data_IF_782942425806
#
_entry.id   IF_782942425806
#
_cell.length_a   1.000
_cell.length_b   1.000
_cell.length_c   1.000
_cell.angle_alpha   90.00
_cell.angle_beta   90.00
_cell.angle_gamma   90.00
#
_symmetry.space_group_name_H-M   'P 1'
#
loop_
_entity.id
_entity.type
_entity.pdbx_description
1 polymer ?
#
# COMPACT_ATOMS: atom_id res chain seq x y z
N UNK A 1 5.63 2.76 -3.54
CA UNK A 1 4.61 2.60 -2.91
C UNK A 1 3.59 2.58 -3.88
N UNK A 2 2.42 2.02 -3.81
CA UNK A 2 1.67 2.30 -4.77
C UNK A 2 0.47 3.10 -4.34
N UNK A 3 -0.30 3.90 -5.76
CA UNK A 3 -1.07 5.02 -5.29
C UNK A 3 -2.23 4.76 -4.26
N UNK A 4 -3.01 3.52 -4.08
CA UNK A 4 -3.52 3.03 -2.97
C UNK A 4 -3.01 3.44 -1.69
N UNK A 5 -1.63 2.94 -1.56
CA UNK A 5 -0.75 2.31 -0.20
C UNK A 5 -0.61 3.91 -0.04
N UNK A 6 -0.31 4.58 -0.95
CA UNK A 6 -0.08 6.19 -0.22
C UNK A 6 -1.25 6.65 0.22
N UNK A 7 -2.48 6.66 -0.47
CA UNK A 7 -3.73 7.14 0.12
C UNK A 7 -3.90 6.47 1.32
N UNK A 8 -3.80 5.15 1.22
CA UNK A 8 -4.24 4.50 2.99
C UNK A 8 -3.35 5.15 3.95
N UNK A 9 -2.07 5.35 3.79
CA UNK A 9 -1.50 5.70 4.80
C UNK A 9 -1.33 6.80 4.78
N UNK A 10 -2.26 7.89 4.67
CA UNK A 10 -2.67 9.32 4.84
C UNK A 10 -3.78 9.20 5.27
N UNK A 11 -4.90 8.98 4.85
CA UNK A 11 -6.08 8.28 6.08
C UNK A 11 -5.52 7.48 7.06
N UNK A 12 -4.67 6.90 7.41
CA UNK A 12 -4.33 6.41 8.44
C UNK A 12 -3.65 6.95 9.72
N UNK A 13 -2.88 8.42 9.48
CA UNK A 13 -2.27 9.24 9.57
C UNK A 13 -3.39 10.40 10.15
N UNK A 14 -4.36 10.94 9.50
CA UNK A 14 -5.35 11.13 9.49
C UNK A 14 -6.34 10.82 10.47
N UNK A 15 -6.20 9.72 10.84
CA UNK A 15 -7.34 8.43 11.40
C UNK A 15 -6.73 8.61 13.02
N UNK A 16 -5.91 8.60 13.19
CA UNK A 16 -4.93 8.87 14.39
C UNK A 16 -4.76 10.26 15.00
N UNK A 17 -4.57 11.07 13.73
CA UNK A 17 -4.82 12.87 14.51
C UNK A 17 -5.86 13.29 15.08
N UNK A 18 -6.56 13.07 13.89
CA UNK A 18 -8.17 13.55 14.15
C UNK A 18 -8.94 12.84 15.95
N UNK A 19 -8.79 11.75 16.20
CA UNK A 19 -9.03 11.23 17.47
C UNK A 19 -8.68 12.31 18.64
N UNK A 20 -7.02 11.85 18.09
CA UNK A 20 -6.12 12.24 19.66
C UNK A 20 -6.44 14.01 19.95
N UNK A 21 -6.79 15.12 18.99
CA UNK A 21 -7.44 16.20 19.15
C UNK A 21 -8.73 16.33 19.47
N UNK A 22 -9.12 15.73 18.79
CA UNK A 22 -11.14 15.11 19.20
C UNK A 22 -11.07 15.41 21.05
N UNK A 23 -10.24 14.19 21.41
CA UNK A 23 -10.68 13.68 22.60
C UNK A 23 -9.72 15.10 23.76
N UNK A 24 -8.69 15.69 23.41
CA UNK A 24 -8.04 16.56 23.77
C UNK A 24 -9.08 18.11 23.77
N UNK A 25 -9.96 18.73 22.52
CA UNK A 25 -10.26 19.38 22.80
C UNK A 25 -11.95 19.20 23.82
N UNK A 26 -12.29 17.84 23.33
CA UNK A 26 -13.50 17.93 24.54
C UNK A 26 -12.64 17.80 25.87
N UNK A 27 -12.03 17.12 26.37
CA UNK A 27 -11.63 17.43 27.87
C UNK A 27 -11.43 18.82 28.12
N UNK A 28 -10.35 18.92 27.44
CA UNK A 28 -10.34 20.88 27.34
C UNK A 28 -11.32 21.78 27.89
N UNK A 29 -12.70 21.64 27.09
CA UNK A 29 -14.11 22.34 26.59
C UNK A 29 -15.13 21.66 28.47
N UNK A 30 -14.56 20.51 28.30
CA UNK A 30 -14.99 20.13 29.66
C UNK A 30 -14.48 20.54 31.13
N UNK A 31 -13.09 20.77 30.99
CA UNK A 31 -12.76 21.26 31.99
C UNK A 31 -13.16 22.92 32.44
N UNK A 32 -13.49 23.24 31.40
CA UNK A 32 -14.28 24.77 31.55
C UNK A 32 -15.39 24.83 32.07
N UNK A 33 -16.10 23.72 31.65
CA UNK A 33 -17.87 24.05 31.96
C UNK A 33 -18.18 23.30 32.95
N UNK A 34 -17.02 22.58 33.79
CA UNK A 34 -17.51 22.02 34.81
C UNK A 34 -18.74 20.77 35.44
N UNK A 35 -19.36 20.82 34.00
CA UNK A 35 -20.59 19.89 34.12
C UNK A 35 -20.00 18.43 34.15
N UNK A 36 -20.31 17.38 35.65
CA UNK A 36 -20.13 16.13 35.74
C UNK A 36 -20.54 15.15 35.09
N UNK A 37 -21.77 15.39 34.13
CA UNK A 37 -22.55 14.81 33.06
C UNK A 37 -21.61 14.50 31.94
N UNK A 38 -21.16 15.05 31.41
CA UNK A 38 -19.69 14.86 30.35
C UNK A 38 -18.93 13.76 30.60
N UNK A 39 -18.27 13.74 31.98
CA UNK A 39 -17.81 12.31 32.15
C UNK A 39 -18.19 11.49 31.39
N UNK A 40 -19.62 10.86 31.05
CA UNK A 40 -19.78 9.21 31.21
C UNK A 40 -20.05 9.39 29.48
N UNK A 41 -20.20 10.58 28.79
CA UNK A 41 -19.33 11.14 27.22
C UNK A 41 -17.93 10.62 26.94
N UNK A 42 -17.33 11.31 27.79
CA UNK A 42 -15.76 11.24 27.87
C UNK A 42 -15.27 9.32 27.52
N UNK A 43 -16.19 8.75 28.14
CA UNK A 43 -15.70 6.94 28.30
C UNK A 43 -15.87 6.38 26.93
N UNK A 44 -17.40 7.05 26.49
CA UNK A 44 -18.19 6.34 24.81
C UNK A 44 -16.78 7.55 24.12
N UNK A 45 -15.98 8.39 23.90
CA UNK A 45 -15.54 9.06 23.19
C UNK A 45 -13.90 9.00 22.78
N UNK A 46 -13.53 8.25 24.31
CA UNK A 46 -12.23 7.44 24.45
C UNK A 46 -12.27 6.37 23.21
N UNK A 47 -13.59 5.12 24.12
CA UNK A 47 -13.87 4.18 23.18
C UNK A 47 -13.91 4.26 21.90
N UNK A 48 -14.54 5.57 21.25
CA UNK A 48 -14.52 5.19 19.69
C UNK A 48 -13.40 6.31 18.96
N UNK A 49 -12.09 6.45 19.64
CA UNK A 49 -11.18 6.92 18.96
C UNK A 49 -10.42 5.72 19.47
N UNK A 50 -10.36 4.77 19.96
CA UNK A 50 -9.60 3.38 20.31
C UNK A 50 -10.12 2.69 19.05
N UNK A 51 -11.32 2.23 18.63
CA UNK A 51 -11.88 1.46 17.71
C UNK A 51 -11.42 2.40 16.32
N UNK A 52 -11.55 3.59 16.40
CA UNK A 52 -10.64 4.37 14.61
C UNK A 52 -8.91 4.11 14.54
N UNK A 53 -8.60 4.27 15.81
CA UNK A 53 -7.40 3.54 16.10
C UNK A 53 -6.97 2.29 15.04
N UNK A 54 -7.79 1.36 15.88
CA UNK A 54 -7.91 0.00 15.45
C UNK A 54 -7.89 -0.36 13.61
N UNK A 55 -9.35 0.04 14.00
CA UNK A 55 -9.42 0.26 12.31
C UNK A 55 -8.33 0.73 10.94
N UNK A 56 -7.92 2.08 11.54
CA UNK A 56 -6.92 2.31 10.78
C UNK A 56 -5.34 1.66 10.95
N UNK A 57 -5.10 1.25 11.76
CA UNK A 57 -3.98 -0.16 11.96
C UNK A 57 -4.24 -1.11 11.17
N UNK A 58 -5.30 -1.53 11.14
CA UNK A 58 -5.42 -3.13 9.95
C UNK A 58 -5.83 -2.58 9.31
N UNK A 59 -6.38 -1.31 8.34
CA UNK A 59 -6.07 -0.97 6.94
C UNK A 59 -4.51 -0.96 6.52
N UNK A 60 -3.60 -0.99 7.44
CA UNK A 60 -2.35 -0.23 7.32
C UNK A 60 -1.85 -1.54 7.02
N UNK A 61 -1.97 -2.83 7.91
CA UNK A 61 -1.58 -3.96 7.81
C UNK A 61 -1.72 -4.91 6.50
N UNK A 62 -2.87 -4.69 6.16
CA UNK A 62 -3.61 -5.13 5.06
C UNK A 62 -3.40 -4.72 4.17
N UNK A 63 -2.84 -3.73 3.41
CA UNK A 63 -2.36 -2.86 2.74
C UNK A 63 -0.42 -3.28 2.53
N UNK A 64 -0.30 -3.55 3.27
CA UNK A 64 1.58 -3.74 3.42
C UNK A 64 1.47 -5.40 3.27
N UNK A 65 0.60 -6.18 3.87
CA UNK A 65 0.89 -7.54 4.48
C UNK A 65 0.58 -8.17 3.12
N UNK A 66 -0.88 -8.08 2.50
CA UNK A 66 -1.33 -8.61 1.53
C UNK A 66 -1.02 -8.30 0.08
N UNK A 67 -0.63 -9.48 -0.46
CA UNK A 67 0.01 -9.76 -2.36
C UNK A 67 -1.46 -9.34 -3.14
N UNK A 68 -2.70 -10.24 -2.23
CA UNK A 68 -3.71 -10.21 -3.05
C UNK A 68 -4.35 -8.13 -3.47
N UNK A 69 -3.82 -7.81 -4.40
CA UNK A 69 -4.89 -6.52 -4.43
C UNK A 69 -6.31 -6.49 -4.74
N UNK A 70 -7.01 -7.51 -4.77
CA UNK A 70 -8.35 -7.46 -5.02
C UNK A 70 -9.04 -7.98 -3.66
N UNK A 71 -8.37 -8.37 -2.45
CA UNK A 71 -8.54 -8.60 -1.51
C UNK A 71 -8.75 -7.07 -0.40
N UNK A 72 -6.80 -6.74 -0.70
CA UNK A 72 -6.94 -5.38 -0.23
C UNK A 72 -7.95 -4.58 -0.40
N UNK A 73 -8.27 -4.38 -2.33
CA UNK A 73 -9.36 -2.60 -2.03
C UNK A 73 -10.72 -3.65 -1.35
N UNK A 74 -10.94 -5.15 -1.22
CA UNK A 74 -12.77 -4.94 -0.59
C UNK A 74 -12.33 -5.04 0.48
N UNK A 75 -11.09 -5.06 1.20
CA UNK A 75 -10.99 -5.11 3.02
C UNK A 75 -11.05 -3.63 2.85
N UNK A 76 -10.35 -2.75 2.48
CA UNK A 76 -10.25 -1.41 2.73
C UNK A 76 -11.78 -0.47 2.68
N UNK A 77 -12.50 -1.05 1.46
CA UNK A 77 -14.17 -0.63 1.49
C UNK A 77 -14.58 -0.69 2.77
N UNK A 78 -14.28 -2.02 2.90
CA UNK A 78 -15.12 -2.23 4.55
C UNK A 78 -14.52 -1.55 5.58
N UNK A 79 -13.10 -1.19 6.04
CA UNK A 79 -12.59 -0.31 6.98
C UNK A 79 -13.75 0.78 6.93
N UNK A 80 -13.54 1.68 5.59
CA UNK A 80 -14.24 2.52 5.09
C UNK A 80 -15.60 2.65 5.74
N UNK A 81 -16.16 1.65 5.47
CA UNK A 81 -17.93 1.15 6.60
C UNK A 81 -17.63 1.29 7.35
N UNK A 82 -16.96 0.69 7.90
CA UNK A 82 -16.82 0.63 9.22
C UNK A 82 -16.46 1.48 10.58
N UNK A 83 -15.61 2.24 9.44
CA UNK A 83 -15.16 3.82 10.32
C UNK A 83 -16.51 4.80 9.85
N UNK A 84 -17.59 5.23 9.38
CA UNK A 84 -18.46 4.80 9.09
C UNK A 84 -19.50 5.02 10.03
N UNK A 85 -19.65 4.14 10.23
CA UNK A 85 -20.62 3.29 11.34
C UNK A 85 -20.52 3.86 12.80
N UNK A 86 -18.98 4.06 13.01
CA UNK A 86 -18.36 4.28 14.17
C UNK A 86 -18.68 5.48 14.77
N UNK A 87 -18.39 6.72 14.00
CA UNK A 87 -18.25 7.95 13.77
C UNK A 87 -19.24 8.66 13.22
N UNK A 88 -20.77 8.36 12.18
CA UNK A 88 -21.13 8.86 11.59
C UNK A 88 -20.77 9.63 10.63
N UNK A 89 -21.61 11.73 10.96
CA UNK A 89 -21.02 12.11 9.77
C UNK A 89 -19.72 12.53 9.56
N UNK A 90 -18.85 12.72 10.86
CA UNK A 90 -17.64 13.02 11.20
C UNK A 90 -16.48 11.88 10.39
N UNK A 91 -16.99 10.56 10.21
CA UNK A 91 -16.61 9.03 9.15
C UNK A 91 -16.72 9.62 7.75
N UNK A 92 -17.07 10.70 7.46
CA UNK A 92 -17.38 10.53 5.70
C UNK A 92 -16.29 10.94 5.11
N UNK A 93 -14.92 11.73 5.64
CA UNK A 93 -14.48 11.87 4.57
C UNK A 93 -13.58 10.56 4.53
N UNK A 94 -13.30 10.25 5.78
CA UNK A 94 -12.34 8.93 5.89
C UNK A 94 -13.06 7.88 4.91
N UNK A 95 -14.20 7.64 5.18
CA UNK A 95 -15.10 6.72 4.22
C UNK A 95 -14.95 7.12 2.51
N UNK A 96 -14.91 8.24 2.38
CA UNK A 96 -14.39 8.17 1.08
C UNK A 96 -13.45 8.23 0.42
N UNK A 97 -11.94 8.40 1.35
CA UNK A 97 -10.60 7.92 0.93
C UNK A 97 -10.62 6.75 1.30
N UNK A 98 -11.15 5.91 2.20
CA UNK A 98 -11.05 4.28 1.80
C UNK A 98 -11.46 3.28 1.05
N UNK A 99 -13.09 4.11 0.36
CA UNK A 99 -13.74 3.44 -0.77
C UNK A 99 -12.62 4.07 -1.95
N UNK A 100 -12.08 5.11 -2.31
CA UNK A 100 -11.19 5.44 -3.50
C UNK A 100 -10.09 5.03 -3.58
N UNK A 101 -9.35 4.28 -2.37
CA UNK A 101 -8.31 3.67 -2.16
C UNK A 101 -8.88 2.36 -2.85
N UNK A 102 -9.45 1.77 -1.72
CA UNK A 102 -10.27 0.18 -2.43
C UNK A 102 -10.66 0.00 -3.87
N UNK A 103 -11.17 0.89 -4.28
CA UNK A 103 -11.32 0.90 -5.91
C UNK A 103 -9.97 1.17 -6.33
N UNK A 104 -9.13 1.71 -6.58
CA UNK A 104 -7.68 2.04 -6.67
C UNK A 104 -7.10 1.02 -6.79
N UNK A 105 -7.07 -0.25 -5.32
CA UNK A 105 -6.50 -1.66 -5.00
C UNK A 105 -7.24 -2.52 -6.04
N UNK A 106 -8.69 -2.76 -6.53
CA UNK A 106 -9.64 -3.26 -7.48
C UNK A 106 -8.69 -3.23 -8.53
N UNK A 107 -8.64 -1.74 -9.38
CA UNK A 107 -8.37 -1.53 -10.62
C UNK A 107 -6.98 -2.16 -11.23
N UNK A 108 -6.16 -2.35 -9.79
CA UNK A 108 -4.46 -2.37 -10.33
C UNK A 108 -4.62 -3.48 -10.33
N UNK A 109 -3.99 -3.77 -12.20
CA UNK A 109 -3.40 -4.79 -12.53
C UNK A 109 -2.39 -5.79 -11.61
N UNK A 110 -2.41 -6.75 -12.02
CA UNK A 110 -1.52 -7.78 -11.54
C UNK A 110 0.08 -7.56 -11.65
N UNK A 111 1.42 -7.07 -11.21
CA UNK A 111 2.26 -6.77 -11.64
C UNK A 111 2.88 -8.49 -12.25
N UNK A 112 3.21 -7.92 -13.70
CA UNK A 112 4.22 -8.83 -14.20
C UNK A 112 5.00 -9.61 -13.67
N UNK A 113 5.33 -11.00 -13.20
CA UNK A 113 6.57 -11.68 -12.69
C UNK A 113 7.73 -10.92 -13.39
N UNK A 114 8.81 -10.43 -12.23
CA UNK A 114 10.17 -10.06 -12.57
C UNK A 114 10.60 -10.44 -14.04
N UNK A 115 10.97 -10.03 -14.80
CA UNK A 115 11.41 -10.69 -15.74
C UNK A 115 13.00 -10.38 -16.74
N UNK A 116 13.70 -11.69 -16.15
CA UNK A 116 15.56 -11.76 -16.53
C UNK A 116 15.63 -11.72 -18.10
N UNK A 117 16.35 -10.84 -18.57
CA UNK A 117 16.76 -10.93 -20.03
C UNK A 117 18.25 -11.88 -19.85
N UNK A 118 18.42 -12.48 -20.66
CA UNK A 118 19.59 -13.14 -20.47
C UNK A 118 20.16 -13.13 -22.01
N UNK A 119 21.06 -11.73 -22.55
CA UNK A 119 21.05 -11.98 -24.14
C UNK A 119 22.46 -12.45 -24.32
N UNK A 120 22.61 -13.58 -25.12
CA UNK A 120 23.80 -14.13 -25.83
C UNK A 120 24.17 -13.59 -27.20
N UNK A 121 25.14 -13.25 -27.62
CA UNK A 121 25.63 -13.43 -28.72
C UNK A 121 25.87 -14.74 -29.41
N UNK A 122 25.17 -14.93 -30.81
CA UNK A 122 25.34 -16.13 -31.36
C UNK A 122 26.89 -16.27 -31.92
N UNK A 123 27.42 -15.76 -32.61
CA UNK A 123 28.97 -15.64 -33.23
C UNK A 123 30.03 -15.62 -32.01
N UNK A 124 30.03 -15.13 -31.04
CA UNK A 124 31.18 -15.04 -29.51
C UNK A 124 30.57 -16.08 -28.45
N UNK A 125 29.22 -15.81 -28.65
CA UNK A 125 28.89 -16.40 -27.29
C UNK A 125 29.15 -16.05 -25.99
N UNK A 126 29.44 -14.53 -26.14
CA UNK A 126 29.37 -13.54 -25.04
C UNK A 126 27.64 -13.33 -24.47
N UNK A 127 27.85 -14.07 -23.10
CA UNK A 127 26.45 -13.07 -22.30
C UNK A 127 26.31 -11.73 -21.80
N UNK A 128 25.87 -11.21 -22.26
CA UNK A 128 25.62 -9.67 -22.19
C UNK A 128 24.65 -9.45 -21.33
N UNK A 129 24.79 -9.18 -19.86
CA UNK A 129 24.27 -8.99 -18.97
C UNK A 129 23.82 -7.48 -18.43
N UNK A 130 22.69 -7.09 -19.74
CA UNK A 130 22.39 -5.63 -19.46
C UNK A 130 20.76 -5.80 -19.07
N UNK A 131 20.65 -5.46 -18.08
CA UNK A 131 19.99 -4.14 -17.57
C UNK A 131 19.11 -3.56 -18.07
N UNK A 132 17.99 -2.91 -17.74
CA UNK A 132 16.81 -2.43 -18.52
C UNK A 132 16.90 -1.08 -19.12
N UNK A 133 17.66 -1.37 -20.23
CA UNK A 133 18.05 -0.16 -21.58
C UNK A 133 17.95 -0.98 -22.90
N UNK A 134 17.39 0.18 -23.51
CA UNK A 134 17.07 -0.63 -25.19
C UNK A 134 18.52 -0.72 -25.68
N UNK A 135 19.31 0.00 -24.88
CA UNK A 135 20.69 0.00 -26.10
C UNK A 135 21.96 -1.55 -25.21
N UNK A 136 21.50 -2.58 -24.84
CA UNK A 136 22.03 -3.35 -24.80
C UNK A 136 23.06 -3.76 -25.48
N UNK A 137 23.00 -3.93 -26.65
CA UNK A 137 24.23 -4.00 -27.50
C UNK A 137 25.32 -3.52 -28.30
N UNK A 138 25.01 -2.21 -27.74
CA UNK A 138 25.45 -0.74 -28.25
C UNK A 138 26.97 -1.14 -28.03
N UNK A 139 27.33 -1.38 -26.59
CA UNK A 139 28.94 -1.37 -26.30
C UNK A 139 29.71 -3.02 -27.04
N UNK A 140 28.69 -3.95 -27.08
CA UNK A 140 28.82 -4.96 -27.74
C UNK A 140 29.47 -5.10 -29.28
N UNK A 141 28.33 -3.96 -29.77
CA UNK A 141 28.71 -3.88 -31.08
C UNK A 141 29.76 -2.66 -31.47
N UNK A 142 30.49 -1.80 -31.03
CA UNK A 142 31.13 -1.14 -30.85
C UNK A 142 33.03 -1.82 -31.14
N UNK A 143 32.92 -2.67 -29.81
CA UNK A 143 33.85 -3.17 -30.64
C UNK A 143 34.06 -4.69 -31.13
N UNK A 144 32.83 -5.46 -31.79
CA UNK A 144 32.57 -6.27 -32.67
C UNK A 144 31.12 -6.09 -32.93
N UNK A 145 31.91 -5.34 -34.61
CA UNK A 145 31.30 -4.94 -35.61
C UNK A 145 30.36 -6.30 -36.70
N UNK A 146 30.68 -6.95 -36.14
CA UNK A 146 30.76 -8.39 -37.27
C UNK A 146 29.30 -8.78 -36.43
N UNK A 147 28.79 -9.26 -35.33
CA UNK A 147 28.65 -9.81 -34.16
C UNK A 147 27.03 -9.25 -34.50
N UNK A 148 26.40 -9.38 -35.30
CA UNK A 148 25.01 -8.88 -35.55
C UNK A 148 23.41 -9.95 -35.08
N UNK A 149 24.26 -10.88 -34.75
CA UNK A 149 23.51 -12.33 -33.95
C UNK A 149 23.24 -12.26 -32.76
N UNK A 150 22.42 -12.30 -32.10
CA UNK A 150 21.52 -12.32 -30.59
C UNK A 150 20.38 -13.41 -30.66
N UNK A 151 20.64 -13.93 -29.41
CA UNK A 151 19.71 -14.65 -28.98
C UNK A 151 19.09 -14.17 -27.55
N UNK A 152 17.91 -14.36 -27.37
CA UNK A 152 17.47 -13.79 -25.70
C UNK A 152 16.67 -14.61 -25.03
N UNK A 153 17.11 -14.59 -24.35
CA UNK A 153 16.38 -15.88 -23.46
C UNK A 153 15.56 -14.80 -22.40
N UNK A 154 14.37 -15.53 -22.10
CA UNK A 154 13.52 -14.86 -20.85
C UNK A 154 13.22 -15.93 -19.86
N UNK A 155 13.84 -15.17 -18.92
CA UNK A 155 13.62 -16.16 -17.62
C UNK A 155 12.54 -15.73 -16.89
N UNK A 156 11.50 -15.72 -16.73
CA UNK A 156 10.03 -16.01 -16.28
C UNK A 156 10.47 -16.26 -14.48
N UNK A 157 10.82 -15.30 -13.91
CA UNK A 157 11.46 -15.17 -12.48
C UNK A 157 10.11 -15.39 -11.56
N UNK A 158 9.51 -17.08 -11.32
CA UNK A 158 8.48 -17.45 -10.63
C UNK A 158 8.72 -16.35 -9.16
N UNK A 159 7.83 -15.95 -9.00
CA UNK A 159 7.38 -15.19 -7.47
C UNK A 159 7.26 -16.36 -5.75
N UNK A 160 8.29 -17.64 -6.76
CA UNK A 160 7.64 -18.73 -5.20
C UNK A 160 9.17 -18.86 -5.05
N UNK A 161 9.89 -17.94 -4.12
CA UNK A 161 10.96 -17.58 -3.29
C UNK A 161 10.67 -16.57 -2.05
N UNK A 162 9.73 -16.59 -1.54
CA UNK A 162 9.52 -16.28 0.01
C UNK A 162 8.94 -16.61 0.68
N UNK A 163 9.41 -18.32 0.85
CA UNK A 163 9.04 -19.01 1.63
C UNK A 163 9.83 -20.02 1.94
N UNK A 164 10.16 -20.06 3.13
CA UNK A 164 11.37 -20.78 3.46
C UNK A 164 12.50 -19.85 4.54
N UNK A 165 12.59 -19.36 5.79
CA UNK A 165 13.69 -19.11 6.63
C UNK A 165 12.86 -18.91 7.69
N UNK A 166 11.68 -19.35 8.73
CA UNK A 166 11.80 -19.00 10.00
C UNK A 166 13.32 -19.50 10.26
N UNK A 167 14.30 -19.04 11.13
CA UNK A 167 14.23 -19.03 12.62
C UNK A 167 13.32 -18.25 13.50
#
# INVERSE_FOLDING_TARGET
>A
MKLYQKLTLITAILGLIVPLVGVFVYVFINSLTGIPVLALFLGTAVLIAIVIIAINIAALVVVFYIKNTKLVGIILISCGVLLFLTVQIWGIPGLVLYIVSGIIALREKPMPPPRKYIIKCLTCGKEIKGSNNADFAKDHLIDNSTHLEYKVFVEVLSTTGATGKLP
#
